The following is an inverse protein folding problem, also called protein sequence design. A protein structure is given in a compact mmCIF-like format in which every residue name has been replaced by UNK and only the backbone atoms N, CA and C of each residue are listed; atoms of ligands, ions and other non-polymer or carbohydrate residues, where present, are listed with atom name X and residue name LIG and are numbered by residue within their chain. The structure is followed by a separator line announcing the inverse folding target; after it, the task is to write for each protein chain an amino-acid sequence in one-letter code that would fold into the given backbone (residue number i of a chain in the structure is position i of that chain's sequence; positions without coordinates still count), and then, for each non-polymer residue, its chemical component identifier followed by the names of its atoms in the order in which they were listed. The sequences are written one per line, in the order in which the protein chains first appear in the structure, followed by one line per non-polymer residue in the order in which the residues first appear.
data_IF_089427032269
#
_entry.id   IF_089427032269
#
_cell.length_a   1.000
_cell.length_b   1.000
_cell.length_c   1.000
_cell.angle_alpha   90.00
_cell.angle_beta   90.00
_cell.angle_gamma   90.00
#
_symmetry.space_group_name_H-M   'P 1'
#
loop_
_entity.id
_entity.type
_entity.pdbx_description
1 polymer ?
#
# COMPACT_ATOMS: atom_id res chain seq x y z
N UNK A 1 -22.03 19.86 -10.77
CA UNK A 1 -21.72 21.05 -9.69
C UNK A 1 -22.41 20.06 -8.30
N UNK A 2 -23.50 18.85 -8.32
CA UNK A 2 -23.59 17.97 -6.92
C UNK A 2 -22.35 17.18 -6.93
N UNK A 3 -21.35 16.70 -7.66
CA UNK A 3 -20.43 15.66 -7.44
C UNK A 3 -18.87 16.62 -6.98
N UNK A 4 -18.89 17.95 -6.65
CA UNK A 4 -18.12 19.08 -6.57
C UNK A 4 -18.54 19.47 -4.59
N UNK A 5 -19.57 19.47 -4.77
CA UNK A 5 -20.02 19.92 -3.16
C UNK A 5 -19.94 18.59 -2.22
N UNK A 6 -19.92 17.22 -2.96
CA UNK A 6 -19.85 16.02 -2.14
C UNK A 6 -18.65 15.88 -1.80
N UNK A 7 -17.45 16.21 -2.53
CA UNK A 7 -15.90 16.29 -2.64
C UNK A 7 -15.62 17.21 -1.13
N UNK A 8 -16.18 18.47 -1.27
CA UNK A 8 -15.28 19.39 0.18
C UNK A 8 -16.32 18.94 1.05
N UNK A 9 -17.48 18.22 1.36
CA UNK A 9 -17.95 17.41 2.11
C UNK A 9 -17.13 16.32 2.84
N UNK A 10 -16.88 15.59 1.91
CA UNK A 10 -15.65 14.38 2.74
C UNK A 10 -14.67 14.93 3.04
N UNK A 11 -13.74 16.26 2.47
CA UNK A 11 -12.43 16.63 2.85
C UNK A 11 -12.85 17.33 4.07
N UNK A 12 -13.64 17.56 4.32
CA UNK A 12 -14.31 18.51 5.82
C UNK A 12 -14.54 17.43 6.91
N UNK A 13 -14.87 16.20 6.68
CA UNK A 13 -15.09 15.39 7.56
C UNK A 13 -14.07 14.46 7.67
N UNK A 14 -13.02 14.62 6.83
CA UNK A 14 -11.34 13.76 7.12
C UNK A 14 -10.53 14.86 8.26
N UNK A 15 -10.83 16.03 7.94
CA UNK A 15 -9.78 16.99 8.78
C UNK A 15 -10.54 16.95 10.05
N UNK A 16 -12.49 16.87 10.60
CA UNK A 16 -12.69 17.33 11.42
C UNK A 16 -12.04 15.58 12.41
N UNK A 17 -12.08 14.70 11.34
CA UNK A 17 -11.74 13.20 12.05
C UNK A 17 -10.30 12.88 12.87
N UNK A 18 -9.41 14.01 11.86
CA UNK A 18 -8.11 13.78 12.48
C UNK A 18 -7.85 14.99 13.36
N UNK A 19 -8.26 16.14 13.41
CA UNK A 19 -8.52 16.83 14.43
C UNK A 19 -9.01 15.94 16.20
N UNK A 20 -10.35 15.05 15.78
CA UNK A 20 -10.90 14.65 17.37
C UNK A 20 -9.80 13.30 17.30
N UNK A 21 -9.20 12.59 16.57
CA UNK A 21 -8.93 11.20 17.19
C UNK A 21 -6.62 10.83 16.73
N UNK A 22 -6.57 12.15 16.07
CA UNK A 22 -4.98 11.60 15.43
C UNK A 22 -4.34 12.98 16.34
N UNK A 23 -3.39 12.27 16.27
CA UNK A 23 -1.68 13.25 16.97
C UNK A 23 -0.54 12.92 15.82
N UNK A 24 0.18 13.97 15.77
CA UNK A 24 1.30 13.93 14.62
C UNK A 24 2.39 12.70 15.78
N UNK A 25 2.67 12.10 14.50
CA UNK A 25 3.12 10.55 14.66
C UNK A 25 2.66 9.55 14.95
N UNK A 26 1.26 9.57 15.01
CA UNK A 26 -0.05 8.27 15.43
C UNK A 26 -0.12 7.58 13.67
N UNK A 27 -0.61 6.50 13.62
CA UNK A 27 -0.43 5.28 12.32
C UNK A 27 -1.37 5.99 11.61
N UNK A 28 -2.01 5.55 10.37
CA UNK A 28 -2.95 5.73 9.86
C UNK A 28 -3.21 4.69 8.98
N UNK A 29 -4.46 3.58 8.92
CA UNK A 29 -4.70 2.41 8.76
C UNK A 29 -5.79 2.71 7.61
N UNK A 30 -5.23 2.42 6.19
CA UNK A 30 -6.09 2.79 5.74
C UNK A 30 -7.01 1.69 4.95
N UNK A 31 -8.67 1.68 4.28
CA UNK A 31 -9.31 0.68 4.34
C UNK A 31 -10.40 1.31 2.83
N UNK A 32 -11.21 0.33 2.38
CA UNK A 32 -11.82 0.25 1.28
C UNK A 32 -11.25 0.88 0.18
N UNK A 33 -10.25 0.05 -0.08
CA UNK A 33 -9.08 0.12 -1.22
C UNK A 33 -10.01 0.62 -2.96
N UNK A 34 -9.78 1.00 -3.78
CA UNK A 34 -10.27 1.30 -4.90
C UNK A 34 -9.45 0.66 -5.73
N UNK A 35 -10.01 -0.07 -7.30
CA UNK A 35 -9.36 -0.28 -8.15
C UNK A 35 -8.40 -1.54 -8.42
N UNK A 36 -7.06 -1.31 -8.29
CA UNK A 36 -6.10 -2.51 -8.28
C UNK A 36 -5.86 -2.64 -6.80
N UNK A 37 -5.80 -1.94 -5.54
CA UNK A 37 -5.37 -1.81 -4.35
C UNK A 37 -6.65 -2.75 -4.37
N UNK A 38 -7.86 -3.12 -4.76
CA UNK A 38 -8.48 -4.23 -4.06
C UNK A 38 -8.16 -5.82 -3.80
N UNK A 39 -6.86 -6.45 -4.70
CA UNK A 39 -5.73 -7.20 -4.32
C UNK A 39 -5.38 -7.76 -3.39
N UNK A 40 -4.86 -6.20 -2.60
CA UNK A 40 -4.12 -6.66 -1.24
C UNK A 40 -5.31 -6.79 0.00
N UNK A 41 -6.23 -6.41 0.18
CA UNK A 41 -7.49 -7.00 0.88
C UNK A 41 -7.84 -8.22 0.76
N UNK A 42 -7.19 -8.64 -0.28
CA UNK A 42 -8.40 -9.89 -0.72
C UNK A 42 -6.86 -10.95 -0.42
N UNK A 43 -5.93 -10.54 -1.10
CA UNK A 43 -4.87 -11.58 -0.69
C UNK A 43 -4.38 -11.81 0.50
N UNK A 44 -4.20 -10.82 1.47
CA UNK A 44 -4.21 -10.82 3.22
C UNK A 44 -4.88 -10.70 3.78
N UNK A 45 -6.54 -11.25 3.57
CA UNK A 45 -7.81 -11.19 4.07
C UNK A 45 -8.02 -10.36 5.33
N UNK A 46 -7.54 -9.18 4.86
CA UNK A 46 -7.80 -7.87 6.12
C UNK A 46 -8.14 -6.80 4.95
N UNK A 47 -9.08 -6.11 5.81
CA UNK A 47 -9.92 -5.10 5.03
C UNK A 47 -8.57 -4.07 4.44
N UNK A 48 -7.74 -3.52 5.07
CA UNK A 48 -6.68 -2.70 5.18
C UNK A 48 -5.52 -2.98 4.15
N UNK A 49 -5.35 -2.16 2.80
CA UNK A 49 -4.32 -1.92 1.76
C UNK A 49 -3.33 -1.36 2.31
N UNK A 50 -2.91 -0.03 2.87
CA UNK A 50 -2.42 0.74 3.27
C UNK A 50 -2.20 1.80 4.29
N UNK A 51 -0.79 2.33 4.89
CA UNK A 51 -0.20 2.44 6.30
C UNK A 51 0.48 3.41 5.99
N UNK A 52 0.38 5.04 6.77
CA UNK A 52 1.01 5.90 6.57
C UNK A 52 1.57 6.12 7.71
N UNK A 53 2.26 7.28 8.19
CA UNK A 53 2.11 8.27 10.17
C UNK A 53 2.25 9.72 9.94
N UNK A 54 0.89 9.97 10.60
CA UNK A 54 0.15 11.24 10.26
C UNK A 54 1.34 12.26 10.55
N UNK A 55 1.07 13.31 9.61
CA UNK A 55 2.31 14.53 10.05
C UNK A 55 1.57 15.34 10.72
N UNK A 56 0.47 15.41 10.96
CA UNK A 56 -0.60 16.95 11.66
C UNK A 56 -1.00 17.37 10.42
N UNK A 57 -2.38 18.30 10.88
CA UNK A 57 -3.33 18.59 9.76
C UNK A 57 -4.20 17.62 9.21
N UNK A 58 -3.89 17.69 8.13
CA UNK A 58 -4.26 16.55 6.91
C UNK A 58 -3.50 16.11 6.52
N UNK A 59 -2.24 16.05 6.55
CA UNK A 59 -0.94 15.23 6.20
C UNK A 59 -0.79 14.36 7.03
N UNK A 60 0.13 13.39 5.69
CA UNK A 60 0.84 12.01 6.23
C UNK A 60 1.85 12.22 5.45
N UNK A 61 3.08 11.17 6.45
CA UNK A 61 3.98 10.94 4.95
C UNK A 61 4.08 9.17 4.63
N UNK A 62 4.19 9.09 3.94
CA UNK A 62 3.55 7.42 2.96
C UNK A 62 4.94 7.30 2.56
N UNK A 63 5.07 5.86 1.99
CA UNK A 63 5.71 5.33 0.66
C UNK A 63 4.50 4.80 -0.03
N UNK A 64 4.52 4.86 -1.29
CA UNK A 64 4.00 4.82 -2.16
C UNK A 64 4.49 4.55 -3.68
N UNK A 65 4.07 3.51 -4.58
CA UNK A 65 4.86 3.61 -5.73
C UNK A 65 5.90 4.31 -6.56
N UNK A 66 5.58 5.87 -6.16
CA UNK A 66 6.58 7.15 -6.75
C UNK A 66 7.70 7.59 -5.44
N UNK A 67 7.88 7.15 -4.41
CA UNK A 67 8.68 6.84 -3.57
C UNK A 67 7.60 7.54 -2.10
N UNK A 68 8.76 7.60 -0.74
CA UNK A 68 8.14 8.13 0.13
C UNK A 68 7.58 9.88 0.09
N UNK A 69 6.79 9.86 -0.04
CA UNK A 69 5.94 11.25 0.00
C UNK A 69 5.36 11.69 0.90
N UNK A 70 4.77 13.15 1.43
CA UNK A 70 3.99 13.98 2.02
C UNK A 70 3.09 13.99 0.98
N UNK A 71 1.78 13.68 1.99
CA UNK A 71 0.46 14.13 0.77
C UNK A 71 -0.74 14.35 1.75
N UNK A 72 -1.65 15.50 1.17
CA UNK A 72 -2.41 16.03 1.80
C UNK A 72 -3.55 14.80 1.46
N UNK A 73 -4.34 14.78 2.53
CA UNK A 73 -5.37 13.52 2.97
C UNK A 73 -6.77 14.28 1.60
N UNK A 74 -7.13 15.39 1.95
CA UNK A 74 -8.24 16.29 1.51
C UNK A 74 -7.98 16.26 0.15
N UNK A 75 -7.06 15.98 -0.53
CA UNK A 75 -6.89 15.21 -2.21
C UNK A 75 -8.04 14.01 -2.33
N UNK A 76 -8.76 15.15 -3.33
CA UNK A 76 -10.62 14.40 -3.83
C UNK A 76 -9.72 13.24 -4.57
N UNK A 77 -8.55 13.04 -5.40
CA UNK A 77 -8.68 11.85 -6.20
C UNK A 77 -8.30 10.65 -5.46
N UNK A 78 -7.94 11.13 -4.28
CA UNK A 78 -7.05 10.49 -3.46
C UNK A 78 -7.70 10.29 -2.20
N UNK A 79 -8.92 10.38 -2.00
CA UNK A 79 -9.50 9.84 -0.25
C UNK A 79 -9.87 9.04 -0.38
N UNK A 80 -9.63 8.15 0.80
CA UNK A 80 -9.48 7.23 1.38
C UNK A 80 -9.94 7.06 2.97
N UNK A 81 -11.01 5.99 2.86
CA UNK A 81 -11.14 6.10 4.62
C UNK A 81 -10.29 5.45 5.39
N UNK A 82 -9.51 5.69 6.60
CA UNK A 82 -8.86 5.17 7.69
C UNK A 82 -9.29 5.24 8.79
N UNK A 83 -8.55 4.16 9.94
CA UNK A 83 -8.52 4.40 11.20
C UNK A 83 -7.05 4.38 11.53
N UNK A 84 -7.24 5.30 13.15
CA UNK A 84 -5.87 6.15 13.71
C UNK A 84 -5.72 4.62 14.30
N UNK A 85 -4.45 4.66 14.82
CA UNK A 85 -3.47 3.60 16.09
C UNK A 85 -2.98 4.59 16.71
N UNK A 86 -3.29 4.84 17.71
CA UNK A 86 -2.43 5.80 18.71
C UNK A 86 -0.58 5.28 18.69
N UNK A 87 0.03 6.36 18.46
CA UNK A 87 1.81 5.65 18.52
C UNK A 87 1.77 5.10 20.17
N UNK A 88 2.74 3.87 19.98
CA UNK A 88 3.18 3.29 21.17
C UNK A 88 3.91 4.13 21.96
N UNK A 89 3.99 4.20 23.01
CA UNK A 89 4.92 4.47 24.15
C UNK A 89 5.65 5.84 24.14
N UNK A 90 4.83 6.88 23.51
CA UNK A 90 5.16 8.09 22.85
C UNK A 90 6.26 8.15 22.21
N UNK A 91 6.21 6.84 21.27
CA UNK A 91 7.79 7.06 20.17
C UNK A 91 6.99 7.89 18.96
N UNK A 92 5.91 8.35 18.90
CA UNK A 92 5.26 8.80 17.62
C UNK A 92 6.02 10.30 17.00
N UNK A 93 6.67 11.26 17.63
CA UNK A 93 7.22 12.35 17.41
C UNK A 93 8.69 12.21 16.95
N UNK A 94 9.33 10.71 17.48
CA UNK A 94 10.37 10.42 17.03
C UNK A 94 10.25 9.67 15.98
N UNK A 95 9.30 8.63 15.97
CA UNK A 95 8.74 7.95 14.16
C UNK A 95 8.59 9.32 13.46
N UNK A 96 7.64 10.30 13.05
CA UNK A 96 7.91 11.27 12.64
C UNK A 96 8.59 11.72 11.89
N UNK A 97 9.69 12.15 12.71
CA UNK A 97 10.97 12.83 12.61
C UNK A 97 11.97 12.27 11.81
N UNK A 98 12.01 10.71 12.21
CA UNK A 98 12.73 9.82 11.03
C UNK A 98 11.65 9.93 9.93
N UNK A 99 10.27 9.77 9.87
CA UNK A 99 9.50 9.76 8.50
C UNK A 99 10.01 10.62 7.31
N UNK A 100 10.27 11.90 8.23
CA UNK A 100 10.16 13.03 7.38
C UNK A 100 11.85 13.49 6.65
N UNK A 101 12.76 12.84 7.26
CA UNK A 101 13.87 12.87 6.71
C UNK A 101 14.01 11.57 5.70
N UNK A 102 13.00 10.70 5.01
CA UNK A 102 13.06 9.62 3.77
C UNK A 102 12.05 10.37 2.74
N UNK A 103 11.66 12.12 3.10
CA UNK A 103 10.56 12.18 1.69
C UNK A 103 11.32 12.37 0.80
N UNK A 104 11.04 11.58 -0.56
CA UNK A 104 11.97 11.53 -2.18
C UNK A 104 12.86 10.03 -1.65
N UNK A 105 12.51 9.12 -1.14
CA UNK A 105 13.40 7.95 -1.08
C UNK A 105 12.26 7.10 -2.30
N UNK A 106 13.11 6.03 -2.93
CA UNK A 106 12.27 5.65 -3.98
C UNK A 106 11.16 4.37 -3.71
N UNK A 107 10.51 3.62 -3.95
CA UNK A 107 9.57 2.69 -3.75
C UNK A 107 9.89 1.38 -3.96
N UNK A 108 9.10 0.05 -3.61
CA UNK A 108 9.40 -1.02 -4.16
C UNK A 108 8.37 -1.50 -4.38
N UNK A 109 8.48 -1.11 -5.64
CA UNK A 109 7.35 -1.92 -6.91
C UNK A 109 7.86 -3.40 -7.14
N UNK A 110 8.91 -3.33 -7.22
CA UNK A 110 9.51 -5.09 -7.11
C UNK A 110 8.88 -5.71 -6.50
N UNK A 111 9.52 -5.38 -4.95
CA UNK A 111 9.03 -6.15 -3.83
C UNK A 111 7.64 -6.54 -3.99
N UNK A 112 6.74 -5.10 -4.06
CA UNK A 112 5.36 -5.69 -3.85
C UNK A 112 4.55 -6.13 -4.50
N UNK A 113 5.19 -6.57 -5.68
CA UNK A 113 4.89 -7.64 -7.09
C UNK A 113 5.57 -8.74 -6.83
N UNK A 114 6.83 -8.76 -5.68
CA UNK A 114 6.99 -10.22 -6.04
C UNK A 114 6.15 -10.45 -4.25
N UNK A 115 5.85 -10.21 -3.54
CA UNK A 115 5.37 -10.26 -2.11
C UNK A 115 3.60 -10.28 -3.15
N UNK A 116 2.85 -9.98 -3.46
CA UNK A 116 1.69 -10.23 -4.26
C UNK A 116 1.95 -11.37 -4.73
N UNK A 117 2.69 -11.54 -5.42
CA UNK A 117 2.89 -13.23 -6.60
C UNK A 117 3.39 -14.10 -5.79
N UNK A 118 4.08 -14.28 -4.38
CA UNK A 118 4.42 -14.94 -3.59
C UNK A 118 3.46 -15.49 -2.65
N UNK A 119 2.50 -14.55 -2.08
CA UNK A 119 0.92 -14.73 -1.49
C UNK A 119 -0.27 -15.31 -2.40
N UNK A 120 -0.03 -14.74 -3.87
CA UNK A 120 -0.90 -15.43 -5.19
C UNK A 120 -0.36 -16.97 -5.24
N UNK A 121 1.02 -17.10 -5.37
CA UNK A 121 1.87 -18.30 -5.37
C UNK A 121 2.25 -19.06 -4.04
N UNK A 122 1.59 -18.76 -3.07
CA UNK A 122 1.76 -19.40 -1.53
C UNK A 122 2.56 -20.53 -1.01
N UNK A 123 3.76 -20.95 -2.33
CA UNK A 123 4.49 -22.08 -2.49
C UNK A 123 5.49 -21.38 -2.62
N UNK A 124 6.47 -20.55 -3.19
CA UNK A 124 7.79 -20.02 -3.44
C UNK A 124 7.91 -18.38 -3.11
N UNK A 125 8.28 -19.04 -1.44
CA UNK A 125 9.38 -18.08 -0.84
C UNK A 125 10.19 -17.39 -1.35
N UNK A 126 10.30 -15.97 -2.15
CA UNK A 126 11.31 -15.74 -3.07
C UNK A 126 11.79 -14.24 -2.45
N UNK A 127 12.99 -14.65 -1.14
CA UNK A 127 13.76 -13.74 -0.22
C UNK A 127 14.50 -12.59 -1.81
N UNK A 128 13.75 -11.44 -1.58
CA UNK A 128 14.23 -10.40 -2.39
C UNK A 128 14.20 -8.97 -1.75
N UNK A 129 15.66 -8.77 -1.26
CA UNK A 129 15.89 -7.40 -0.75
C UNK A 129 15.95 -6.39 -1.30
N UNK A 130 15.20 -5.69 -2.30
CA UNK A 130 16.00 -4.27 -2.93
C UNK A 130 16.41 -3.45 -1.92
N UNK A 131 17.76 -3.08 -2.10
CA UNK A 131 18.59 -1.84 -1.51
C UNK A 131 18.04 -0.79 -1.89
N UNK A 132 17.20 0.15 -1.03
CA UNK A 132 16.75 2.00 -0.87
C UNK A 132 15.15 1.52 -1.25
N UNK A 133 14.67 0.82 -1.05
CA UNK A 133 12.94 0.89 -1.70
C UNK A 133 12.36 0.05 -0.38
N UNK A 134 11.28 1.34 -0.05
CA UNK A 134 10.13 0.88 1.15
C UNK A 134 9.08 -0.14 0.37
N UNK A 135 8.08 -0.90 0.90
CA UNK A 135 6.64 -1.25 1.00
C UNK A 135 6.09 -0.48 2.28
N UNK A 136 4.83 0.29 2.25
CA UNK A 136 4.03 1.13 3.18
C UNK A 136 4.69 0.91 4.93
N UNK A 137 3.88 -0.65 4.75
CA UNK A 137 4.00 -1.53 5.87
C UNK A 137 5.73 -1.55 6.59
N UNK A 138 6.31 -1.84 5.90
CA UNK A 138 7.83 -1.55 6.48
C UNK A 138 8.73 -0.61 6.33
N UNK A 139 7.83 0.80 5.81
CA UNK A 139 8.38 1.87 6.39
C UNK A 139 7.68 2.56 7.59
N UNK A 140 6.69 2.04 7.59
CA UNK A 140 6.02 2.25 8.99
C UNK A 140 7.03 1.54 10.14
N UNK A 141 6.77 0.14 10.08
CA UNK A 141 7.31 -0.34 10.98
C UNK A 141 9.35 0.28 11.12
N UNK A 142 9.92 0.18 10.29
CA UNK A 142 11.55 0.43 10.08
C UNK A 142 11.16 2.25 11.08
N UNK A 143 9.83 3.36 10.82
CA UNK A 143 10.38 4.36 11.26
C UNK A 143 9.87 4.18 12.71
N UNK A 144 9.24 3.67 13.50
CA UNK A 144 8.83 2.79 15.02
C UNK A 144 10.16 1.86 15.56
N UNK A 145 10.66 1.52 14.59
CA UNK A 145 12.25 0.77 15.28
C UNK A 145 13.30 2.08 15.29
N UNK A 146 13.41 2.71 14.59
CA UNK A 146 14.32 3.88 14.42
C UNK A 146 14.03 5.06 15.61
N UNK A 147 13.03 4.59 15.92
CA UNK A 147 12.17 5.42 17.19
C UNK A 147 12.70 4.87 18.58
N UNK A 148 12.99 3.89 18.46
CA UNK A 148 13.45 2.82 19.74
C UNK A 148 11.84 1.52 19.99
N UNK A 149 11.13 1.76 18.97
CA UNK A 149 10.02 1.01 19.35
C UNK A 149 10.00 -0.09 18.08
N UNK A 150 10.18 -1.46 18.56
CA UNK A 150 10.01 -2.59 17.63
C UNK A 150 8.72 -2.95 17.58
N UNK A 151 7.60 -2.75 16.55
CA UNK A 151 6.27 -2.54 16.63
C UNK A 151 5.47 -4.77 16.28
N UNK A 152 6.60 -4.96 15.89
CA UNK A 152 6.56 -6.38 15.36
C UNK A 152 7.58 -7.35 16.01
N UNK A 153 7.69 -7.85 17.10
CA UNK A 153 8.83 -8.58 17.54
C UNK A 153 8.96 -9.38 16.81
N UNK A 154 7.47 -10.67 16.76
CA UNK A 154 7.34 -11.97 15.59
C UNK A 154 7.87 -11.79 14.15
N UNK A 155 8.18 -10.36 13.48
CA UNK A 155 8.26 -10.62 11.91
C UNK A 155 9.66 -9.54 11.72
N UNK A 156 10.26 -10.11 10.63
CA UNK A 156 11.35 -9.32 9.87
C UNK A 156 10.57 -8.22 9.34
N UNK A 157 11.22 -7.04 9.48
CA UNK A 157 10.72 -5.79 9.00
C UNK A 157 9.89 -5.46 7.51
N UNK A 158 10.76 -5.99 6.82
CA UNK A 158 10.82 -6.07 4.76
C UNK A 158 9.32 -6.90 4.78
N UNK A 159 8.80 -7.94 5.71
CA UNK A 159 7.72 -8.63 5.51
C UNK A 159 6.34 -7.97 6.42
N UNK A 160 6.85 -6.90 7.33
CA UNK A 160 6.03 -6.02 7.74
C UNK A 160 4.79 -5.28 6.56
N UNK A 161 2.82 -5.87 6.67
CA UNK A 161 2.32 -5.68 5.42
C UNK A 161 0.86 -4.86 6.79
N UNK A 162 0.36 -3.81 6.02
CA UNK A 162 -0.88 -3.07 6.35
C UNK A 162 -1.56 -3.76 7.32
N UNK A 163 -1.94 -5.52 6.92
CA UNK A 163 -2.92 -6.11 7.89
C UNK A 163 -1.94 -6.33 8.90
N UNK A 164 -0.76 -6.35 9.19
CA UNK A 164 -0.53 -6.38 10.66
C UNK A 164 -0.47 -5.69 11.39
N UNK A 165 -0.80 -4.06 11.24
CA UNK A 165 -1.20 -3.33 12.11
C UNK A 165 -2.63 -3.20 12.50
N UNK A 166 -3.37 -4.26 11.96
CA UNK A 166 -4.71 -4.29 12.30
C UNK A 166 -4.61 -5.12 13.92
N UNK A 167 -3.62 -5.64 14.35
CA UNK A 167 -3.41 -6.05 15.67
C UNK A 167 -2.97 -5.37 17.09
N UNK A 168 -2.97 -3.85 16.41
CA UNK A 168 -3.25 -3.04 17.34
C UNK A 168 -4.58 -2.50 17.28
N UNK A 169 -5.87 -2.78 16.79
CA UNK A 169 -6.92 -2.19 16.80
C UNK A 169 -7.99 -2.69 17.68
N UNK A 170 -8.95 -2.64 18.65
CA UNK A 170 -9.85 -3.24 19.17
C UNK A 170 -11.15 -3.29 18.12
N UNK A 171 -11.39 -5.29 18.21
CA UNK A 171 -12.55 -5.47 17.15
C UNK A 171 -13.79 -4.25 16.49
N UNK A 172 -14.38 -3.83 17.36
CA UNK A 172 -15.41 -2.83 17.23
C UNK A 172 -14.52 -2.10 15.72
N UNK A 173 -13.65 -1.34 16.04
CA UNK A 173 -12.73 -0.66 14.96
C UNK A 173 -12.48 -1.13 13.59
N UNK A 174 -12.40 -2.05 13.53
CA UNK A 174 -12.32 -3.14 12.65
C UNK A 174 -13.21 -3.10 10.93
N UNK A 175 -13.33 -2.52 9.79
CA UNK A 175 -14.01 -2.34 9.04
C UNK A 175 -15.06 -3.70 8.91
N UNK A 176 -16.19 -3.73 8.93
CA UNK A 176 -17.16 -5.09 8.22
C UNK A 176 -17.48 -5.00 6.80
N UNK A 177 -16.68 -5.56 6.15
CA UNK A 177 -16.74 -5.41 4.60
C UNK A 177 -17.92 -6.60 4.25
N UNK A 178 -18.92 -6.31 3.92
CA UNK A 178 -20.41 -6.53 3.65
C UNK A 178 -19.91 -8.04 3.03
N UNK A 179 -20.79 -9.13 3.19
CA UNK A 179 -20.98 -10.22 2.15
C UNK A 179 -20.78 -10.29 0.67
N UNK A 180 -21.76 -9.12 0.33
CA UNK A 180 -21.96 -8.31 -1.19
C UNK A 180 -20.49 -7.73 -2.24
N UNK A 181 -20.10 -6.86 -0.88
CA UNK A 181 -18.57 -6.64 -1.07
C UNK A 181 -17.61 -7.55 -0.84
N UNK A 182 -17.44 -8.76 -0.04
CA UNK A 182 -16.57 -9.37 -0.24
C UNK A 182 -17.10 -10.20 -1.46
N UNK A 183 -17.98 -10.39 -2.13
CA UNK A 183 -18.09 -11.74 -3.32
C UNK A 183 -17.78 -10.81 -4.51
N UNK A 184 -18.02 -9.34 -4.53
CA UNK A 184 -17.49 -8.26 -5.79
C UNK A 184 -16.19 -8.44 -5.74
N UNK A 185 -15.74 -8.24 -4.89
CA UNK A 185 -13.66 -8.28 -4.43
C UNK A 185 -13.28 -9.13 -5.02
N UNK A 186 -14.04 -10.43 -4.74
CA UNK A 186 -13.36 -12.04 -4.97
C UNK A 186 -13.69 -11.96 -6.46
N UNK A 187 -14.62 -11.32 -7.23
CA UNK A 187 -15.17 -11.84 -8.74
C UNK A 187 -13.99 -10.91 -9.61
N UNK A 188 -13.83 -9.51 -9.11
CA UNK A 188 -12.74 -8.34 -9.65
C UNK A 188 -11.45 -9.70 -9.91
N UNK A 189 -11.50 -9.85 -8.25
CA UNK A 189 -9.70 -10.46 -8.30
C UNK A 189 -9.29 -11.26 -9.12
N UNK A 190 -10.88 -12.45 -9.39
CA UNK A 190 -10.76 -13.70 -10.17
C UNK A 190 -10.51 -13.54 -11.82
N UNK A 191 -11.19 -12.30 -11.50
CA UNK A 191 -11.16 -11.35 -13.36
C UNK A 191 -9.70 -11.03 -13.57
N UNK A 192 -9.23 -10.09 -12.92
CA UNK A 192 -7.73 -9.79 -12.71
C UNK A 192 -6.42 -10.87 -12.76
N UNK A 193 -6.52 -11.76 -11.84
CA UNK A 193 -5.59 -13.47 -11.85
C UNK A 193 -5.93 -13.63 -13.35
N UNK A 194 -6.97 -14.28 -13.52
CA UNK A 194 -7.29 -15.12 -14.95
C UNK A 194 -6.93 -14.01 -15.99
N UNK A 195 -6.73 -12.68 -16.09
CA UNK A 195 -5.82 -11.90 -17.06
C UNK A 195 -4.82 -11.70 -16.95
N UNK A 196 -3.61 -11.98 -15.81
CA UNK A 196 -2.13 -11.82 -15.78
C UNK A 196 -1.62 -13.03 -16.36
N UNK A 197 -1.93 -14.08 -16.81
CA UNK A 197 -1.42 -15.01 -17.75
C UNK A 197 -1.38 -14.96 -18.80
N UNK A 198 -2.42 -14.38 -19.72
CA UNK A 198 -3.05 -14.04 -20.88
C UNK A 198 -1.86 -13.24 -21.58
N UNK A 199 -1.87 -12.09 -20.53
CA UNK A 199 -0.74 -10.62 -20.95
C UNK A 199 0.80 -11.32 -20.75
N UNK A 200 1.10 -12.08 -19.83
CA UNK A 200 2.63 -12.12 -19.69
C UNK A 200 3.11 -13.34 -21.23
N UNK A 201 1.39 -13.94 -21.59
CA UNK A 201 1.44 -14.72 -22.69
C UNK A 201 1.76 -14.07 -24.04
N UNK A 202 0.76 -13.21 -23.88
CA UNK A 202 1.30 -11.74 -25.15
C UNK A 202 2.14 -11.15 -25.27
N UNK A 203 2.69 -10.66 -23.92
CA UNK A 203 3.86 -9.96 -24.35
C UNK A 203 5.48 -10.79 -24.61
N UNK A 204 5.39 -12.13 -24.09
CA UNK A 204 6.38 -13.33 -24.40
C UNK A 204 6.18 -13.77 -26.04
N UNK A 205 5.36 -13.64 -26.30
CA UNK A 205 4.66 -13.64 -27.43
C UNK A 205 5.24 -12.91 -28.78
N UNK A 206 4.95 -11.77 -28.28
CA UNK A 206 5.20 -10.16 -28.90
C UNK A 206 6.63 -9.93 -28.84
N UNK A 207 7.57 -10.39 -28.33
CA UNK A 207 9.13 -10.37 -27.72
C UNK A 207 9.60 -11.00 -28.34
N UNK A 208 9.35 -12.74 -29.27
CA UNK A 208 9.80 -14.10 -29.53
C UNK A 208 9.52 -13.09 -31.15
N UNK A 209 8.46 -12.90 -31.42
CA UNK A 209 8.51 -12.09 -32.45
C UNK A 209 9.31 -11.21 -33.30
N UNK A 210 9.48 -10.15 -32.48
CA UNK A 210 10.69 -9.23 -32.17
C UNK A 210 12.05 -9.55 -33.00
N UNK A 211 11.88 -10.58 -31.85
CA UNK A 211 13.69 -11.48 -32.13
C UNK A 211 13.62 -12.09 -33.20
N UNK A 212 12.44 -12.70 -33.73
CA UNK A 212 12.58 -13.20 -35.35
C UNK A 212 13.02 -12.31 -36.14
N UNK A 213 12.25 -11.45 -36.16
CA UNK A 213 12.29 -9.92 -37.00
C UNK A 213 13.43 -9.58 -37.85
N UNK A 214 14.39 -9.19 -36.45
CA UNK A 214 15.69 -8.82 -35.94
C UNK A 214 16.52 -9.77 -37.07
N UNK A 215 16.65 -10.95 -36.60
CA UNK A 215 17.35 -11.96 -37.53
C UNK A 215 17.07 -12.36 -39.09
N UNK A 216 15.88 -11.73 -39.30
CA UNK A 216 15.61 -11.83 -40.80
C UNK A 216 16.33 -10.72 -41.78
N UNK A 217 16.20 -9.30 -40.82
CA UNK A 217 16.69 -8.42 -41.33
C UNK A 217 18.64 -8.41 -41.54
N UNK A 218 18.76 -9.18 -40.85
CA UNK A 218 20.62 -9.23 -41.12
C UNK A 218 20.44 -10.14 -41.88
N UNK A 219 20.01 -11.43 -42.40
CA UNK A 219 20.31 -12.07 -43.66
C UNK A 219 19.98 -11.23 -44.85
N UNK A 220 19.31 -10.77 -44.69
CA UNK A 220 19.24 -10.07 -46.45
C UNK A 220 19.71 -8.59 -46.60
N UNK A 221 20.56 -8.24 -45.75
CA UNK A 221 21.88 -7.14 -45.61
C UNK A 221 23.22 -7.72 -46.02
N UNK A 222 23.15 -9.02 -46.49
CA UNK A 222 24.67 -9.38 -46.76
C UNK A 222 24.37 -9.70 -48.69
#
# INVERSE_FOLDING_TARGET
MMAETSRFEEANKVEAQLEREAKPGDILLFYNATGINHIIPLVTRSPFFHVAVFAGGTEVIESRPMGVVRRDLRDVDDIHYFVVIPAPSGAGRAALAWAETRIGDGYDNTGVAVMLLDRIFTTFRLNYAAKDKWTCGQFVATAFDKAGVCLFPDLDLVEVEPADFQRFLPPEKIPRISLAERAKRALFAAGVILAIPLLVFTVKYLWRGRARQQKTYKLLRK
#
